data_IF_633665696731
#
_entry.id   IF_633665696731
#
_cell.length_a   1.000
_cell.length_b   1.000
_cell.length_c   1.000
_cell.angle_alpha   90.00
_cell.angle_beta   90.00
_cell.angle_gamma   90.00
#
_symmetry.space_group_name_H-M   'P 1'
#
loop_
_entity.id
_entity.type
_entity.pdbx_description
1 polymer ?
#
# COMPACT_ATOMS: atom_id res chain seq x y z
N UNK A 1 23.06 -10.21 -0.80
CA UNK A 1 22.28 -9.06 -0.03
C UNK A 1 21.37 -9.97 0.87
N UNK A 2 21.43 -10.03 1.61
CA UNK A 2 20.18 -10.74 2.71
C UNK A 2 18.54 -10.30 2.88
N UNK A 3 17.62 -10.79 2.20
CA UNK A 3 16.48 -9.85 2.51
C UNK A 3 15.99 -9.92 3.63
N UNK A 4 15.44 -8.88 4.34
CA UNK A 4 15.07 -8.59 5.56
C UNK A 4 13.94 -9.64 5.67
N UNK A 5 13.40 -10.23 6.43
CA UNK A 5 12.18 -11.10 6.33
C UNK A 5 11.18 -10.65 7.69
N UNK A 6 10.07 -9.89 6.62
CA UNK A 6 9.01 -9.18 7.62
C UNK A 6 7.82 -9.79 7.23
N UNK A 7 7.56 -10.21 8.07
CA UNK A 7 6.83 -12.10 8.14
C UNK A 7 5.07 -11.33 8.74
N UNK A 8 4.85 -10.45 9.43
CA UNK A 8 3.47 -9.57 9.65
C UNK A 8 3.39 -8.45 9.31
N UNK A 9 2.12 -7.59 9.65
CA UNK A 9 2.00 -6.43 9.11
C UNK A 9 2.68 -5.32 9.76
N UNK A 10 2.75 -5.82 11.41
CA UNK A 10 3.72 -4.62 12.41
C UNK A 10 5.05 -5.19 11.57
N UNK A 11 6.27 -5.70 11.34
CA UNK A 11 7.30 -5.77 10.89
C UNK A 11 6.91 -5.01 9.84
N UNK A 12 6.13 -5.21 8.49
CA UNK A 12 5.81 -4.37 7.11
C UNK A 12 6.09 -2.96 7.72
N UNK A 13 4.83 -2.53 8.35
CA UNK A 13 4.72 -1.21 9.17
C UNK A 13 5.69 -0.37 9.26
N UNK A 14 6.27 -1.06 10.57
CA UNK A 14 7.79 -0.45 10.94
C UNK A 14 8.71 -0.32 10.50
N UNK A 15 9.16 -1.42 9.17
CA UNK A 15 10.34 -1.38 8.21
C UNK A 15 9.89 -0.36 7.05
N UNK A 16 8.86 -0.21 6.53
CA UNK A 16 8.16 1.57 5.74
C UNK A 16 8.91 2.80 6.79
N UNK A 17 7.96 2.88 7.98
CA UNK A 17 8.29 3.79 8.98
C UNK A 17 9.80 4.41 8.87
N UNK A 18 10.77 3.41 8.98
CA UNK A 18 12.05 3.54 9.92
C UNK A 18 12.64 3.72 8.37
N UNK A 19 12.09 3.59 7.28
CA UNK A 19 12.91 4.16 6.34
C UNK A 19 12.20 5.09 5.21
N UNK A 20 10.93 5.65 5.91
CA UNK A 20 10.37 6.51 5.20
C UNK A 20 9.93 6.10 3.75
N UNK A 21 9.04 5.18 3.89
CA UNK A 21 8.39 4.36 2.87
C UNK A 21 7.11 4.58 2.69
N UNK A 22 6.12 4.43 1.59
CA UNK A 22 4.68 4.23 1.29
C UNK A 22 4.61 2.88 1.06
N UNK A 23 3.60 2.32 1.58
CA UNK A 23 3.30 0.73 1.49
C UNK A 23 2.35 0.84 0.38
N UNK A 24 2.40 -0.04 -0.87
CA UNK A 24 1.71 0.10 -1.69
C UNK A 24 0.86 -1.77 -2.07
N UNK A 25 -0.52 -1.64 -1.22
CA UNK A 25 -0.60 -2.69 -1.35
C UNK A 25 -2.40 -2.79 -2.02
N UNK A 26 -2.64 -4.32 -2.42
CA UNK A 26 -4.17 -4.48 -2.56
C UNK A 26 -5.03 -4.98 -1.51
N UNK A 27 -3.94 -5.34 0.01
CA UNK A 27 -4.81 -5.52 0.62
C UNK A 27 -5.69 -4.79 1.96
N UNK A 28 -7.04 -4.44 2.03
CA UNK A 28 -7.28 -3.63 2.27
C UNK A 28 -7.62 -3.61 4.15
N UNK A 29 -6.52 -4.57 5.11
CA UNK A 29 -6.10 -4.64 6.31
C UNK A 29 -5.46 -3.48 6.51
N UNK A 30 -4.34 -3.37 5.21
CA UNK A 30 -3.72 -2.25 5.76
C UNK A 30 -4.57 -0.28 5.55
N UNK A 31 -5.86 -0.91 4.81
CA UNK A 31 -6.18 0.66 5.50
C UNK A 31 -6.84 1.27 6.95
N UNK A 32 -7.11 0.04 7.41
CA UNK A 32 -7.19 0.51 8.99
C UNK A 32 -5.95 0.57 10.00
N UNK A 33 -5.04 -0.80 9.65
CA UNK A 33 -3.78 0.00 10.33
C UNK A 33 -3.40 1.23 9.78
N UNK A 34 -3.24 2.42 8.37
CA UNK A 34 -2.92 2.94 8.48
C UNK A 34 -4.26 4.22 8.83
N UNK A 35 -5.05 4.16 9.02
CA UNK A 35 -5.63 4.92 9.59
C UNK A 35 -5.28 5.19 11.50
N UNK A 36 -5.26 3.97 11.79
CA UNK A 36 -5.26 3.79 13.33
C UNK A 36 -3.73 4.38 13.68
N UNK A 37 -2.37 4.15 12.59
CA UNK A 37 -0.76 3.93 13.34
C UNK A 37 -0.26 5.30 12.30
N UNK A 38 -0.83 5.96 11.58
CA UNK A 38 -0.74 7.70 11.09
C UNK A 38 0.41 6.92 9.92
N UNK A 39 0.57 5.92 8.94
CA UNK A 39 1.62 5.93 8.13
C UNK A 39 1.00 6.28 6.46
N UNK A 40 2.20 6.00 5.78
CA UNK A 40 1.35 6.52 4.37
C UNK A 40 1.11 5.19 3.28
N UNK A 41 0.08 4.79 2.95
CA UNK A 41 -0.43 3.63 1.95
C UNK A 41 -0.92 4.61 0.56
N UNK A 42 -0.86 3.79 -0.19
CA UNK A 42 -1.80 3.86 -1.29
C UNK A 42 -2.72 2.30 -1.58
N UNK A 43 -3.52 2.50 -1.43
CA UNK A 43 -4.25 1.29 -1.67
C UNK A 43 -4.84 0.93 -3.09
N UNK A 44 -4.61 0.02 -3.60
CA UNK A 44 -4.58 -0.45 -5.22
C UNK A 44 -6.35 -1.13 -5.35
N UNK A 45 -7.18 -0.71 -4.50
CA UNK A 45 -8.82 -1.55 -4.84
C UNK A 45 -8.59 -1.29 -5.83
N UNK A 46 -10.54 -1.84 -5.68
CA UNK A 46 -11.10 -2.00 -7.32
C UNK A 46 -11.56 -0.88 -8.04
N UNK A 47 -11.52 0.32 -7.11
CA UNK A 47 -12.86 1.49 -7.69
C UNK A 47 -11.05 2.33 -8.38
N UNK A 48 -9.91 2.28 -7.49
CA UNK A 48 -8.57 2.75 -7.97
C UNK A 48 -8.17 2.07 -9.20
N UNK A 49 -8.51 0.70 -9.28
CA UNK A 49 -8.21 0.16 -10.42
C UNK A 49 -8.73 0.46 -11.76
N UNK A 50 -10.06 0.43 -11.65
CA UNK A 50 -11.12 1.06 -12.26
C UNK A 50 -10.65 2.41 -13.00
N UNK A 51 -11.00 3.17 -12.20
CA UNK A 51 -10.20 4.52 -12.46
C UNK A 51 -8.82 4.60 -13.49
N UNK A 52 -8.04 4.15 -13.37
CA UNK A 52 -7.08 3.58 -14.24
C UNK A 52 -7.53 3.31 -15.34
N UNK A 53 -7.76 2.62 -15.38
CA UNK A 53 -8.76 1.60 -16.56
C UNK A 53 -9.76 2.76 -17.60
N UNK A 54 -10.39 3.45 -16.96
CA UNK A 54 -11.38 4.13 -17.61
C UNK A 54 -10.40 5.56 -18.12
N UNK A 55 -9.70 5.72 -17.51
CA UNK A 55 -8.89 7.22 -18.03
C UNK A 55 -7.66 6.58 -18.99
N UNK A 56 -7.38 5.72 -19.07
CA UNK A 56 -6.25 4.97 -20.27
C UNK A 56 -7.83 4.75 -21.70
N UNK A 57 -8.96 4.16 -21.28
CA UNK A 57 -9.70 3.76 -22.43
C UNK A 57 -10.12 5.38 -23.07
N UNK A 58 -10.07 6.56 -22.53
CA UNK A 58 -10.50 7.86 -22.61
C UNK A 58 -9.17 8.23 -24.00
N UNK A 59 -8.32 7.38 -24.04
CA UNK A 59 -7.12 8.29 -24.96
C UNK A 59 -7.05 6.78 -26.02
N UNK A 60 -7.71 6.24 -26.51
CA UNK A 60 -8.39 5.37 -27.21
C UNK A 60 -9.66 5.72 -27.82
#
# INVERSE_FOLDING_TARGET
MAGKKLGSDYSIINYARENDMIIVTKDTEFRKASEENNFPLILLDDEEILKVIVDKLKNF
#
